data_IF_136213256846
#
_entry.id   IF_136213256846
#
_cell.length_a   1.000
_cell.length_b   1.000
_cell.length_c   1.000
_cell.angle_alpha   90.00
_cell.angle_beta   90.00
_cell.angle_gamma   90.00
#
_symmetry.space_group_name_H-M   'P 1'
#
loop_
_entity.id
_entity.type
_entity.pdbx_description
1 polymer ?
#
# COMPACT_ATOMS: atom_id res chain seq x y z
N UNK A 1 -65.74 3.08 -5.67
CA UNK A 1 -65.14 2.96 -6.77
C UNK A 1 -63.40 3.44 -6.38
N UNK A 2 -62.40 2.49 -6.63
CA UNK A 2 -61.08 2.74 -5.87
C UNK A 2 -60.71 3.88 -6.07
N UNK A 3 -60.06 4.71 -5.18
CA UNK A 3 -58.90 5.94 -5.03
C UNK A 3 -57.55 4.43 -5.86
N UNK A 4 -57.24 5.13 -6.79
CA UNK A 4 -55.61 4.32 -6.83
C UNK A 4 -55.00 5.49 -6.49
N UNK A 5 -54.15 5.06 -5.28
CA UNK A 5 -52.74 5.74 -4.31
C UNK A 5 -51.75 5.46 -5.01
N UNK A 6 -51.23 5.58 -5.98
CA UNK A 6 -50.02 5.66 -6.57
C UNK A 6 -48.74 6.02 -5.32
N UNK A 7 -47.74 5.44 -4.86
CA UNK A 7 -47.00 5.41 -3.52
C UNK A 7 -46.06 6.68 -4.18
N UNK A 8 -45.59 7.60 -3.76
CA UNK A 8 -44.94 8.78 -4.41
C UNK A 8 -43.83 8.36 -3.93
N UNK A 9 -42.99 7.68 -4.81
CA UNK A 9 -41.61 7.48 -4.23
C UNK A 9 -40.53 8.74 -4.32
N UNK A 10 -40.89 8.80 -3.15
CA UNK A 10 -39.50 9.99 -2.48
C UNK A 10 -38.59 9.98 -3.05
N UNK A 11 -38.03 10.79 -3.67
CA UNK A 11 -36.53 10.70 -4.17
C UNK A 11 -35.55 10.91 -3.52
N UNK A 12 -35.28 9.56 -2.86
CA UNK A 12 -34.06 9.40 -1.39
C UNK A 12 -32.54 9.01 -2.45
N UNK A 13 -32.53 8.49 -4.00
CA UNK A 13 -32.03 8.30 -4.90
C UNK A 13 -30.73 9.54 -4.00
N UNK A 14 -30.70 10.75 -4.18
CA UNK A 14 -29.34 11.70 -3.85
C UNK A 14 -29.02 11.21 -2.46
N UNK A 15 -29.71 10.62 -1.26
CA UNK A 15 -29.57 10.59 -0.24
C UNK A 15 -29.06 9.01 0.07
N UNK A 16 -28.98 8.45 -0.73
CA UNK A 16 -28.74 6.69 -1.04
C UNK A 16 -27.39 7.11 -2.04
N UNK A 17 -27.03 7.45 -2.91
CA UNK A 17 -26.22 7.84 -3.63
C UNK A 17 -24.70 8.60 -2.99
N UNK A 18 -25.38 9.19 -1.81
CA UNK A 18 -24.10 10.24 -1.03
C UNK A 18 -23.59 8.92 0.32
N UNK A 19 -24.95 8.13 0.81
CA UNK A 19 -24.66 7.01 1.89
C UNK A 19 -22.97 6.36 1.46
N UNK A 20 -23.28 5.71 -0.19
CA UNK A 20 -22.49 4.85 -1.35
C UNK A 20 -21.23 5.55 -1.29
N UNK A 21 -21.10 6.83 -1.72
CA UNK A 21 -20.20 7.32 -1.83
C UNK A 21 -19.17 7.36 -1.09
N UNK A 22 -19.51 7.88 0.88
CA UNK A 22 -19.37 7.81 2.22
C UNK A 22 -18.67 6.43 2.45
N UNK A 23 -19.67 5.80 2.12
CA UNK A 23 -19.12 4.30 2.41
C UNK A 23 -18.09 3.89 1.70
N UNK A 24 -18.05 3.80 0.21
CA UNK A 24 -16.89 3.88 -0.46
C UNK A 24 -15.74 4.02 -0.32
N UNK A 25 -15.64 5.64 0.12
CA UNK A 25 -14.61 6.72 0.95
C UNK A 25 -14.39 5.49 2.34
N UNK A 26 -14.96 5.60 3.17
CA UNK A 26 -14.52 4.88 4.21
C UNK A 26 -14.13 3.23 3.63
N UNK A 27 -14.35 2.30 2.69
CA UNK A 27 -13.75 1.40 2.24
C UNK A 27 -12.37 1.60 1.85
N UNK A 28 -12.16 2.69 0.91
CA UNK A 28 -10.66 3.36 0.62
C UNK A 28 -10.30 3.55 1.41
N UNK A 29 -10.36 4.25 2.73
CA UNK A 29 -9.55 4.51 3.73
C UNK A 29 -9.29 3.34 4.83
N UNK A 30 -10.09 2.47 4.91
CA UNK A 30 -9.30 0.87 5.48
C UNK A 30 -9.00 0.30 4.56
N UNK A 31 -9.05 0.84 3.09
CA UNK A 31 -7.44 -0.07 2.31
C UNK A 31 -6.29 0.84 2.51
N UNK A 32 -6.41 2.01 2.49
CA UNK A 32 -5.45 2.81 3.32
C UNK A 32 -4.93 2.51 4.83
N UNK A 33 -5.59 2.07 5.66
CA UNK A 33 -4.87 0.58 6.75
C UNK A 33 -4.47 -0.63 5.93
N UNK A 34 -4.29 -1.45 4.81
CA UNK A 34 -3.79 -2.44 4.18
C UNK A 34 -2.63 -2.28 5.11
N UNK A 35 -1.48 -1.50 5.11
CA UNK A 35 0.09 -1.33 5.32
C UNK A 35 -0.30 -1.64 6.75
N UNK A 36 -1.16 -1.68 7.85
CA UNK A 36 -1.17 -2.16 9.44
C UNK A 36 -0.95 -3.49 8.93
N UNK A 37 -1.48 -4.42 7.94
CA UNK A 37 -0.92 -5.60 8.01
C UNK A 37 -0.32 -6.37 7.63
N UNK A 38 0.61 -5.47 6.19
CA UNK A 38 2.12 -5.94 6.13
C UNK A 38 2.83 -5.31 6.60
N UNK A 39 2.76 -5.13 8.05
CA UNK A 39 4.27 -5.23 8.78
C UNK A 39 3.80 -6.86 9.96
N UNK A 40 2.71 -7.65 9.72
CA UNK A 40 2.69 -8.63 10.44
C UNK A 40 2.83 -9.87 8.98
N UNK A 41 2.82 -9.67 7.77
CA UNK A 41 3.40 -10.66 7.17
C UNK A 41 4.54 -10.83 6.72
N UNK A 42 4.84 -12.11 7.00
CA UNK A 42 6.42 -12.66 6.87
C UNK A 42 6.40 -12.96 6.01
N UNK A 43 7.87 -11.88 5.35
CA UNK A 43 8.07 -12.49 3.62
C UNK A 43 8.84 -13.28 3.92
N UNK A 44 9.37 -14.36 3.33
CA UNK A 44 10.53 -14.91 3.01
C UNK A 44 11.62 -14.75 2.68
N UNK A 45 12.58 -14.02 3.26
CA UNK A 45 13.80 -13.38 2.95
C UNK A 45 14.63 -14.48 2.21
N UNK A 46 14.80 -15.30 2.48
CA UNK A 46 15.34 -16.75 2.10
C UNK A 46 15.29 -17.06 0.63
N UNK A 47 14.08 -16.61 -0.12
CA UNK A 47 13.35 -16.95 -1.37
C UNK A 47 13.36 -15.76 -2.26
N UNK A 48 14.40 -14.30 -1.84
CA UNK A 48 14.50 -13.09 -1.93
C UNK A 48 16.33 -13.28 -2.10
N UNK A 49 16.49 -12.98 -3.29
CA UNK A 49 18.09 -12.59 -4.23
C UNK A 49 18.34 -11.51 -4.45
N UNK A 50 19.50 -10.76 -3.25
CA UNK A 50 19.83 -9.13 -3.26
C UNK A 50 20.98 -9.09 -3.12
N UNK A 51 21.43 -8.13 -4.20
CA UNK A 51 23.55 -8.60 -4.38
C UNK A 51 23.91 -7.73 -3.43
N UNK A 52 22.98 -6.97 -2.38
CA UNK A 52 23.70 -6.09 -1.48
C UNK A 52 24.52 -6.50 -0.41
N UNK A 53 25.69 -5.64 -0.16
CA UNK A 53 26.15 -6.12 1.35
C UNK A 53 25.21 -6.15 2.24
N UNK A 54 24.37 -6.80 2.99
CA UNK A 54 23.32 -6.49 3.96
C UNK A 54 23.90 -5.62 5.27
N UNK A 55 25.40 -6.30 5.76
CA UNK A 55 25.98 -5.30 7.22
C UNK A 55 26.03 -3.92 6.49
N UNK A 56 26.51 -3.18 5.18
CA UNK A 56 26.46 -2.42 4.69
C UNK A 56 25.58 -1.27 4.52
N UNK A 57 24.02 -2.01 4.19
CA UNK A 57 22.86 -0.91 3.64
C UNK A 57 22.40 -0.66 4.92
N UNK A 58 21.84 0.61 4.54
CA UNK A 58 21.30 1.18 5.30
C UNK A 58 19.34 0.76 5.68
N UNK A 59 19.21 -0.21 4.75
CA UNK A 59 17.91 -0.95 4.61
C UNK A 59 18.32 -2.27 4.35
N UNK A 60 17.44 -2.92 4.90
CA UNK A 60 17.87 -4.78 4.42
C UNK A 60 16.75 -4.90 3.76
N UNK A 61 17.11 -6.16 3.03
CA UNK A 61 16.52 -7.05 2.25
C UNK A 61 14.40 -7.12 2.73
N UNK A 62 14.60 -7.38 3.93
CA UNK A 62 12.42 -7.24 4.15
C UNK A 62 12.61 -5.92 4.24
N UNK A 63 13.08 -5.34 5.07
CA UNK A 63 11.79 -3.73 4.77
C UNK A 63 11.51 -3.37 3.50
N UNK A 64 13.23 -3.30 2.46
CA UNK A 64 12.62 -3.10 1.09
C UNK A 64 11.92 -3.97 0.40
N UNK A 65 11.97 -5.05 0.32
CA UNK A 65 10.21 -6.01 0.28
C UNK A 65 9.05 -5.33 0.61
N UNK A 66 9.07 -5.06 2.04
CA UNK A 66 7.76 -4.43 2.39
C UNK A 66 7.15 -3.33 1.79
N UNK A 67 8.45 -2.65 1.39
CA UNK A 67 8.53 -0.75 0.86
C UNK A 67 7.39 -1.49 -0.67
N UNK A 68 8.48 -2.27 -1.16
CA UNK A 68 8.36 -2.99 -2.71
C UNK A 68 6.49 -3.16 -3.12
N UNK A 69 6.12 -4.56 -2.10
CA UNK A 69 5.10 -4.66 -2.02
C UNK A 69 3.77 -3.65 -1.95
N UNK A 70 4.41 -2.47 -1.02
CA UNK A 70 3.35 -1.28 -0.51
C UNK A 70 3.56 -0.56 -1.61
N UNK A 71 4.23 -0.25 -2.47
CA UNK A 71 4.63 0.42 -3.49
C UNK A 71 3.58 -0.31 -4.67
N UNK A 72 3.44 -1.49 -4.96
CA UNK A 72 2.45 -2.34 -5.78
C UNK A 72 1.43 -1.73 -5.42
N UNK A 73 0.98 -2.45 -4.24
CA UNK A 73 -0.45 -2.62 -3.83
C UNK A 73 -1.50 -1.25 -3.64
N UNK A 74 -0.68 -0.47 -4.02
CA UNK A 74 -0.98 1.28 -3.75
C UNK A 74 -0.84 2.02 -5.51
N UNK A 75 -0.11 1.33 -6.05
CA UNK A 75 0.11 1.43 -7.62
C UNK A 75 0.87 2.81 -7.33
N UNK A 76 2.05 3.26 -6.82
CA UNK A 76 2.48 4.47 -6.61
C UNK A 76 3.68 4.18 -7.28
N UNK A 77 4.43 5.93 -7.89
CA UNK A 77 5.71 5.56 -8.10
C UNK A 77 6.66 5.78 -6.81
N UNK A 78 7.91 5.40 -6.91
CA UNK A 78 8.72 5.44 -5.90
C UNK A 78 9.42 6.48 -5.10
N UNK A 79 8.90 7.99 -5.86
CA UNK A 79 9.19 9.65 -5.37
C UNK A 79 8.06 9.64 -4.37
N UNK A 80 6.69 9.09 -5.01
CA UNK A 80 5.37 9.15 -3.81
C UNK A 80 5.47 8.11 -2.72
N UNK A 81 6.12 6.88 -2.52
CA UNK A 81 6.21 6.18 -1.63
C UNK A 81 7.14 7.18 -1.17
N UNK A 82 8.23 7.11 -1.24
CA UNK A 82 9.21 8.44 -0.52
C UNK A 82 8.57 9.54 0.10
N UNK A 83 7.60 10.25 -0.67
CA UNK A 83 6.78 11.56 0.33
C UNK A 83 5.88 10.70 1.25
N UNK A 84 5.04 9.67 1.40
CA UNK A 84 4.54 9.10 1.97
C UNK A 84 4.99 8.55 3.09
N UNK A 85 5.87 7.85 3.44
CA UNK A 85 7.08 7.33 4.35
C UNK A 85 7.95 8.51 4.79
N UNK A 86 7.65 9.98 4.55
CA UNK A 86 8.20 10.97 5.28
C UNK A 86 7.04 11.26 5.82
N UNK A 87 6.09 11.30 5.65
CA UNK A 87 4.87 12.26 6.44
C UNK A 87 4.17 11.64 7.21
N UNK A 88 4.21 9.65 6.99
CA UNK A 88 3.61 9.20 7.99
C UNK A 88 4.65 7.87 8.60
N UNK A 89 5.05 8.72 9.85
CA UNK A 89 5.94 7.80 10.62
C UNK A 89 5.48 6.53 11.43
N UNK A 90 4.22 6.60 11.22
CA UNK A 90 3.60 4.92 11.59
C UNK A 90 3.31 3.85 10.79
N UNK A 91 3.80 4.09 9.32
CA UNK A 91 3.99 3.27 8.20
C UNK A 91 5.19 3.35 8.15
N UNK A 92 6.07 4.03 8.34
CA UNK A 92 7.93 3.82 8.67
C UNK A 92 7.78 2.80 9.59
N UNK A 93 7.39 2.97 10.35
CA UNK A 93 7.89 1.95 11.82
C UNK A 93 7.31 0.03 11.34
N UNK A 94 5.93 0.13 10.41
CA UNK A 94 5.69 -0.97 10.37
C UNK A 94 6.21 -1.72 9.11
N UNK A 95 6.70 -1.04 8.26
CA UNK A 95 7.64 -1.76 7.00
C UNK A 95 8.88 -1.94 7.71
N UNK A 96 9.11 -1.92 9.06
CA UNK A 96 10.42 -1.87 10.05
C UNK A 96 11.94 -1.36 9.02
N UNK A 97 11.62 0.43 9.52
CA UNK A 97 12.47 0.86 8.53
C UNK A 97 12.54 2.14 9.73
N UNK A 98 13.84 2.15 10.05
CA UNK A 98 14.31 3.14 10.94
C UNK A 98 14.49 4.58 10.11
N UNK A 99 14.67 4.49 9.58
CA UNK A 99 14.82 5.96 8.67
C UNK A 99 14.09 5.90 7.14
N UNK A 100 14.11 7.20 6.83
CA UNK A 100 13.28 7.18 5.58
C UNK A 100 13.79 7.19 4.50
N UNK A 101 13.41 6.09 3.28
CA UNK A 101 14.60 5.82 2.32
C UNK A 101 14.02 7.08 1.12
N UNK A 102 15.08 7.33 0.62
CA UNK A 102 15.29 8.10 -0.78
C UNK A 102 14.74 7.83 -1.73
N UNK A 103 13.80 8.12 -2.74
CA UNK A 103 14.00 7.73 -3.99
C UNK A 103 15.01 7.19 -4.54
N UNK A 104 16.24 7.92 -4.40
CA UNK A 104 17.60 7.14 -4.81
C UNK A 104 17.58 5.98 -4.24
N UNK A 105 17.27 5.83 -2.55
CA UNK A 105 18.13 4.39 -1.68
C UNK A 105 16.86 3.20 -2.41
N UNK A 106 15.75 3.75 -2.93
CA UNK A 106 14.88 2.89 -3.62
C UNK A 106 15.04 2.23 -4.99
N UNK A 107 15.61 3.31 -6.09
CA UNK A 107 15.86 2.70 -7.01
C UNK A 107 17.36 1.78 -6.75
N UNK A 108 18.37 2.30 -5.93
CA UNK A 108 19.15 1.34 -5.87
C UNK A 108 19.34 -0.05 -5.12
N UNK A 109 18.17 -0.21 -4.48
CA UNK A 109 17.75 -1.17 -3.68
C UNK A 109 17.39 -2.05 -4.84
N UNK A 110 16.57 -1.84 -5.44
CA UNK A 110 15.58 -2.06 -6.67
C UNK A 110 16.31 -2.87 -7.76
N UNK A 111 17.38 -2.17 -8.32
CA UNK A 111 18.21 -2.58 -9.22
C UNK A 111 19.40 -3.33 -8.49
N UNK A 112 19.68 -3.86 -7.40
CA UNK A 112 20.10 -5.00 -6.98
C UNK A 112 19.12 -6.46 -6.53
N UNK A 113 18.52 -6.26 -6.71
CA UNK A 113 17.21 -7.25 -6.68
C UNK A 113 17.37 -8.26 -8.08
N UNK A 114 17.31 -9.32 -7.69
CA UNK A 114 17.39 -10.03 -8.80
C UNK A 114 15.96 -9.56 -9.68
N UNK A 115 15.92 -10.40 -10.62
CA UNK A 115 15.10 -10.41 -11.77
C UNK A 115 13.63 -11.25 -11.41
N UNK A 116 14.29 -12.19 -10.84
CA UNK A 116 13.13 -13.20 -10.42
C UNK A 116 12.42 -12.70 -8.76
N UNK A 117 13.64 -12.01 -8.33
CA UNK A 117 12.96 -11.41 -6.76
C UNK A 117 12.48 -10.11 -7.27
N UNK A 118 12.22 -9.63 -8.73
CA UNK A 118 11.28 -8.41 -8.65
C UNK A 118 10.12 -8.94 -9.25
N UNK A 119 9.99 -9.96 -10.21
CA UNK A 119 8.61 -10.52 -10.31
C UNK A 119 8.00 -10.85 -9.21
N UNK A 120 8.61 -11.70 -8.33
CA UNK A 120 8.02 -12.27 -7.23
C UNK A 120 7.30 -10.76 -6.51
N UNK A 121 8.02 -9.79 -6.46
CA UNK A 121 7.32 -8.32 -5.62
C UNK A 121 6.32 -7.99 -5.93
N UNK A 122 6.72 -7.93 -7.40
CA UNK A 122 5.22 -7.44 -8.53
C UNK A 122 3.85 -8.15 -8.31
N UNK A 123 4.05 -9.72 -8.32
CA UNK A 123 3.00 -11.08 -8.20
C UNK A 123 2.31 -10.60 -7.21
N UNK A 124 3.26 -10.13 -5.56
CA UNK A 124 2.58 -10.17 -4.49
C UNK A 124 1.37 -8.99 -4.16
#
# INVERSE_FOLDING_TARGET
MASNITPAVDDDAPALAGAIVIHAKKVCETADHLWRVLGDVSIPVDGLTDTRQQHKVSFGTESMARVYIYQTIYDLAQSEVADRLENRPALLKQLGLNKVPTQQNLSYAWNQFSEQTKTTLEAA
#
